data_IF_829687751188
#
_entry.id   IF_829687751188
#
_cell.length_a   1.000
_cell.length_b   1.000
_cell.length_c   1.000
_cell.angle_alpha   90.00
_cell.angle_beta   90.00
_cell.angle_gamma   90.00
#
_symmetry.space_group_name_H-M   'P 1'
#
loop_
_entity.id
_entity.type
_entity.pdbx_description
1 polymer ?
#
# COMPACT_ATOMS: atom_id res chain seq x y z
N UNK A 1 56.28 3.73 -57.30
CA UNK A 1 56.06 4.23 -58.51
C UNK A 1 54.28 3.42 -59.30
N UNK A 2 53.25 4.11 -58.97
CA UNK A 2 52.61 5.50 -59.66
C UNK A 2 50.80 5.06 -58.89
N UNK A 3 50.73 6.21 -58.51
CA UNK A 3 49.38 6.62 -58.63
C UNK A 3 48.54 6.50 -59.53
N UNK A 4 47.22 5.99 -59.44
CA UNK A 4 45.87 6.76 -59.84
C UNK A 4 44.36 6.79 -59.34
N UNK A 5 44.55 7.56 -59.32
CA UNK A 5 42.54 8.26 -58.61
C UNK A 5 42.02 7.93 -59.87
N UNK A 6 40.52 7.52 -59.16
CA UNK A 6 39.38 7.56 -59.80
C UNK A 6 38.53 7.46 -59.16
N UNK A 7 37.36 8.33 -59.14
CA UNK A 7 36.16 8.05 -58.18
C UNK A 7 35.36 7.64 -58.80
N UNK A 8 34.24 6.84 -58.40
CA UNK A 8 32.67 6.75 -58.74
C UNK A 8 31.91 6.38 -57.52
N UNK A 9 30.45 6.95 -57.46
CA UNK A 9 30.06 7.26 -56.83
C UNK A 9 29.37 5.79 -56.40
N UNK A 10 28.60 5.86 -55.04
CA UNK A 10 27.72 4.88 -54.68
C UNK A 10 26.56 5.43 -53.79
N UNK A 11 25.56 6.18 -53.98
CA UNK A 11 24.57 6.36 -52.93
C UNK A 11 24.04 5.86 -51.96
N UNK A 12 23.78 6.22 -50.99
CA UNK A 12 22.48 6.31 -50.17
C UNK A 12 22.82 5.26 -49.11
N UNK A 13 23.03 4.68 -47.70
CA UNK A 13 21.97 4.76 -46.80
C UNK A 13 22.10 5.60 -45.51
N UNK A 14 21.32 6.87 -45.15
CA UNK A 14 22.02 7.14 -43.91
C UNK A 14 22.02 6.55 -42.50
N UNK A 15 22.98 6.74 -41.94
CA UNK A 15 23.55 6.62 -40.37
C UNK A 15 22.18 7.56 -39.86
N UNK A 16 21.58 7.15 -39.17
CA UNK A 16 20.47 7.76 -38.03
C UNK A 16 19.63 6.96 -37.71
N UNK A 17 20.02 6.04 -36.33
CA UNK A 17 19.47 6.40 -35.35
C UNK A 17 20.09 6.03 -33.88
N UNK A 18 20.29 6.29 -32.92
CA UNK A 18 20.93 5.95 -31.59
C UNK A 18 19.64 4.63 -31.05
N UNK A 19 20.44 3.52 -30.13
CA UNK A 19 19.18 2.94 -28.78
C UNK A 19 18.34 2.02 -29.21
N UNK A 20 18.84 0.48 -28.67
CA UNK A 20 17.23 -0.43 -28.50
C UNK A 20 16.20 0.65 -28.21
N UNK A 21 15.03 -0.12 -28.59
CA UNK A 21 13.97 -0.27 -28.11
C UNK A 21 13.30 -1.52 -28.43
N UNK A 22 13.34 -2.23 -27.39
CA UNK A 22 12.33 -3.68 -27.33
C UNK A 22 10.98 -3.21 -27.43
N UNK A 23 10.39 -3.52 -28.14
CA UNK A 23 9.06 -3.43 -28.25
C UNK A 23 8.18 -4.45 -27.37
N UNK A 24 8.47 -4.10 -26.11
CA UNK A 24 7.23 -4.82 -25.01
C UNK A 24 6.20 -3.52 -25.15
N UNK A 25 5.05 -4.29 -26.09
CA UNK A 25 3.82 -3.45 -26.25
C UNK A 25 3.13 -2.69 -25.16
N UNK A 26 3.47 -1.14 -24.41
CA UNK A 26 3.18 -0.67 -23.23
C UNK A 26 1.51 -0.54 -23.86
N UNK A 27 0.45 -1.56 -23.91
CA UNK A 27 -0.71 -1.26 -23.85
C UNK A 27 -0.66 -0.06 -22.49
N UNK A 28 -1.26 1.25 -22.99
CA UNK A 28 -1.46 1.98 -21.81
C UNK A 28 -2.70 1.66 -20.84
N UNK A 29 -2.05 0.53 -19.80
CA UNK A 29 -3.06 -0.18 -19.31
C UNK A 29 -3.36 1.24 -18.26
N UNK A 30 -5.19 1.78 -18.21
CA UNK A 30 -5.42 2.35 -17.26
C UNK A 30 -4.55 2.37 -15.74
N UNK A 31 -4.33 3.52 -14.87
CA UNK A 31 -4.30 3.63 -13.87
C UNK A 31 -5.08 3.59 -13.11
N UNK A 32 -5.42 3.30 -11.80
CA UNK A 32 -6.60 3.12 -10.72
C UNK A 32 -5.51 4.30 -9.47
N UNK A 33 -6.40 5.03 -9.03
CA UNK A 33 -6.19 5.84 -7.79
C UNK A 33 -5.94 5.33 -6.87
N UNK A 34 -5.49 5.51 -5.49
CA UNK A 34 -5.61 4.82 -3.96
C UNK A 34 -7.36 5.53 -3.77
N UNK A 35 -7.56 3.75 -3.68
CA UNK A 35 -9.21 3.60 -2.97
C UNK A 35 -9.82 3.55 -4.03
N UNK A 36 -9.97 3.42 -5.28
CA UNK A 36 -10.03 2.93 -6.35
C UNK A 36 -10.15 1.79 -6.73
N UNK A 37 -10.81 0.97 -7.66
CA UNK A 37 -10.64 -0.36 -7.61
C UNK A 37 -9.50 -1.00 -9.11
N UNK A 38 -8.85 -1.89 -8.78
CA UNK A 38 -7.89 -2.48 -9.41
C UNK A 38 -8.21 -3.58 -10.39
N UNK A 39 -6.92 -4.22 -10.97
CA UNK A 39 -7.39 -5.14 -11.89
C UNK A 39 -6.20 -5.47 -12.54
N UNK A 40 -6.23 -6.61 -13.03
CA UNK A 40 -4.94 -7.16 -13.77
C UNK A 40 -4.52 -6.49 -15.50
N UNK A 41 -5.89 -5.73 -15.75
CA UNK A 41 -5.89 -4.46 -16.85
C UNK A 41 -5.53 -3.60 -16.27
N UNK A 42 -5.87 -2.95 -15.09
CA UNK A 42 -5.85 -1.36 -14.33
C UNK A 42 -4.96 -1.01 -13.01
N UNK A 43 -3.58 -0.81 -13.31
CA UNK A 43 -2.86 -0.90 -11.94
C UNK A 43 -2.99 -0.05 -11.25
N UNK A 44 -2.13 0.55 -10.15
CA UNK A 44 -1.82 1.65 -9.60
C UNK A 44 -1.12 2.35 -9.82
N UNK A 45 -1.80 3.88 -10.03
CA UNK A 45 -1.19 4.89 -10.18
C UNK A 45 0.04 5.40 -9.28
N UNK A 46 0.00 5.07 -8.36
CA UNK A 46 1.82 5.52 -7.29
C UNK A 46 2.33 4.30 -7.22
N UNK A 47 3.48 4.40 -7.26
CA UNK A 47 4.26 3.17 -6.97
C UNK A 47 4.32 2.84 -5.22
N UNK A 48 3.80 3.48 -5.13
CA UNK A 48 3.45 3.27 -3.01
C UNK A 48 2.39 1.89 -3.46
N UNK A 49 1.47 2.56 -4.43
CA UNK A 49 0.06 1.89 -4.52
C UNK A 49 0.34 0.47 -5.06
N UNK A 50 -0.31 -0.60 -4.56
CA UNK A 50 -0.48 -2.12 -4.57
C UNK A 50 -1.90 -2.55 -5.22
N UNK A 51 -2.53 -2.99 -6.32
CA UNK A 51 -3.65 -4.00 -6.08
C UNK A 51 -3.72 -5.10 -5.35
N UNK A 52 -4.45 -4.72 -4.17
CA UNK A 52 -4.62 -5.48 -3.52
C UNK A 52 -5.18 -6.76 -3.95
N UNK A 53 -5.19 -7.63 -3.32
CA UNK A 53 -6.25 -9.37 -3.47
C UNK A 53 -7.75 -8.87 -3.62
N UNK A 54 -7.96 -7.97 -2.72
CA UNK A 54 -9.82 -7.83 -3.14
C UNK A 54 -9.96 -6.14 -4.39
N UNK A 55 -8.91 -6.34 -5.09
CA UNK A 55 -9.30 -5.59 -5.95
C UNK A 55 -9.17 -4.13 -5.92
N UNK A 56 -8.84 -3.74 -4.94
CA UNK A 56 -8.59 -2.12 -4.47
C UNK A 56 -6.79 -1.44 -4.63
N UNK A 57 -6.62 -0.22 -5.25
CA UNK A 57 -5.31 0.33 -4.95
C UNK A 57 -5.30 0.74 -3.30
N UNK A 58 -4.53 0.21 -2.55
CA UNK A 58 -4.45 0.04 -1.27
C UNK A 58 -2.40 1.18 -1.40
N UNK A 59 -2.61 1.61 -0.77
CA UNK A 59 -1.13 2.48 -0.37
C UNK A 59 -0.03 1.64 0.14
N UNK A 60 1.12 1.99 0.90
CA UNK A 60 1.47 1.19 1.86
C UNK A 60 1.15 0.46 2.66
N UNK A 61 1.28 -0.43 3.64
CA UNK A 61 0.75 -0.43 5.10
C UNK A 61 1.77 -0.60 5.46
N UNK A 62 2.29 0.91 5.94
CA UNK A 62 2.95 1.22 7.23
C UNK A 62 2.49 1.10 8.38
N UNK A 63 3.33 1.12 9.69
CA UNK A 63 2.94 1.35 10.99
C UNK A 63 1.90 2.99 10.92
N UNK A 64 2.54 3.88 10.81
CA UNK A 64 1.76 5.25 10.37
C UNK A 64 0.73 5.07 10.16
N UNK A 65 0.12 4.33 9.10
CA UNK A 65 -0.98 4.38 7.88
C UNK A 65 -2.04 3.50 9.20
N UNK A 66 -1.39 2.30 9.54
CA UNK A 66 -2.12 1.67 10.29
C UNK A 66 -2.74 2.52 11.96
N UNK A 67 -2.19 3.73 12.37
CA UNK A 67 -2.04 4.12 13.35
C UNK A 67 -2.83 5.77 13.03
N UNK A 68 -3.75 5.70 11.95
CA UNK A 68 -4.20 6.46 11.32
C UNK A 68 -5.43 6.64 12.22
N UNK A 69 -6.07 7.84 13.12
CA UNK A 69 -7.46 7.80 13.83
C UNK A 69 -8.21 8.14 12.46
N UNK A 70 -9.79 7.48 12.10
CA UNK A 70 -10.89 7.66 11.20
C UNK A 70 -12.09 7.96 11.86
N UNK A 71 -12.94 8.77 11.43
CA UNK A 71 -14.42 8.28 12.00
C UNK A 71 -15.06 8.03 10.51
N UNK A 72 -16.34 7.65 10.94
CA UNK A 72 -17.13 7.29 9.65
C UNK A 72 -17.42 7.73 8.51
N UNK A 73 -17.79 8.78 9.08
CA UNK A 73 -17.61 10.22 7.57
C UNK A 73 -16.13 10.73 7.26
N UNK A 74 -14.55 9.83 8.17
CA UNK A 74 -13.73 10.65 7.24
C UNK A 74 -12.74 9.17 7.04
N UNK A 75 -13.48 7.96 6.46
CA UNK A 75 -13.05 7.21 6.12
C UNK A 75 -12.43 6.67 4.70
N UNK A 76 -12.53 7.85 4.11
CA UNK A 76 -12.10 8.16 3.29
C UNK A 76 -10.83 8.49 3.36
N UNK A 77 -9.61 8.98 4.55
CA UNK A 77 -8.65 9.29 5.06
C UNK A 77 -7.80 7.88 5.23
N UNK A 78 -8.57 6.74 5.12
CA UNK A 78 -7.49 5.52 5.00
C UNK A 78 -7.16 5.22 4.25
N UNK A 79 -7.13 6.35 3.21
CA UNK A 79 -6.83 5.87 1.73
C UNK A 79 -6.47 4.85 1.33
N UNK A 80 -7.57 3.66 1.06
CA UNK A 80 -7.83 2.93 0.34
C UNK A 80 -8.12 1.64 1.09
N UNK A 81 -7.43 1.99 2.74
CA UNK A 81 -7.95 1.24 3.73
C UNK A 81 -9.63 1.56 4.36
N UNK A 82 -9.54 0.24 5.44
CA UNK A 82 -11.15 0.23 6.19
C UNK A 82 -11.25 1.33 7.20
N UNK A 83 -12.79 1.53 7.70
CA UNK A 83 -11.62 2.57 8.97
C UNK A 83 -12.77 1.32 10.19
N UNK A 84 -12.05 1.01 10.83
CA UNK A 84 -12.22 0.59 11.98
C UNK A 84 -13.15 1.07 13.17
N UNK A 85 -14.85 0.74 13.17
CA UNK A 85 -14.92 1.87 14.34
C UNK A 85 -14.89 1.55 15.68
N UNK A 86 -14.53 1.78 16.63
CA UNK A 86 -13.89 1.80 18.11
C UNK A 86 -15.35 1.80 18.78
N UNK A 87 -14.93 0.75 19.95
CA UNK A 87 -16.26 1.28 21.01
C UNK A 87 -15.36 2.20 21.80
N UNK A 88 -16.22 2.50 23.03
CA UNK A 88 -15.87 3.51 23.87
C UNK A 88 -14.51 2.96 24.50
N UNK A 89 -13.42 3.90 24.37
CA UNK A 89 -12.15 3.33 24.94
C UNK A 89 -11.66 4.20 25.84
N UNK A 90 -10.17 4.24 26.53
CA UNK A 90 -10.11 5.04 27.36
C UNK A 90 -9.10 6.33 26.70
N UNK A 91 -8.88 5.47 25.32
CA UNK A 91 -7.93 7.14 24.45
C UNK A 91 -8.78 8.16 23.71
N UNK A 92 -10.17 7.90 24.28
CA UNK A 92 -11.47 8.29 23.29
C UNK A 92 -11.26 8.58 22.26
N UNK A 93 -10.77 7.66 20.85
CA UNK A 93 -10.55 7.53 19.70
C UNK A 93 -11.73 7.11 19.46
N UNK A 94 -12.49 6.99 18.29
CA UNK A 94 -13.36 6.87 17.29
C UNK A 94 -13.47 5.52 16.23
N UNK A 95 -12.19 5.75 15.97
CA UNK A 95 -11.75 4.53 14.47
C UNK A 95 -10.18 4.57 14.63
N UNK A 96 -10.17 3.41 13.75
CA UNK A 96 -8.47 3.31 13.13
C UNK A 96 -8.77 2.83 11.91
N UNK A 97 -7.46 3.21 10.96
CA UNK A 97 -7.58 2.87 9.56
C UNK A 97 -6.88 1.73 9.46
N UNK A 98 -7.79 0.70 8.92
CA UNK A 98 -6.85 -1.14 9.42
C UNK A 98 -7.44 -1.73 7.52
N UNK A 99 -6.99 -2.78 7.63
CA UNK A 99 -7.50 -3.47 6.60
C UNK A 99 -7.53 -5.17 7.38
N UNK A 100 -8.52 -6.00 6.12
CA UNK A 100 -8.88 -7.30 6.23
C UNK A 100 -8.02 -8.23 6.05
N UNK A 101 -7.43 -8.95 6.57
CA UNK A 101 -6.14 -9.87 6.30
C UNK A 101 -6.59 -11.27 6.69
N UNK A 102 -5.67 -12.54 6.24
CA UNK A 102 -5.83 -13.86 6.02
C UNK A 102 -4.59 -14.15 6.84
N UNK A 103 -3.43 -13.14 6.46
CA UNK A 103 -2.15 -13.63 7.34
C UNK A 103 -1.33 -12.56 7.83
N UNK A 104 -0.08 -12.77 8.09
CA UNK A 104 0.75 -11.77 8.41
C UNK A 104 1.51 -10.69 7.11
N UNK A 105 1.62 -11.57 6.37
CA UNK A 105 2.23 -11.38 4.58
C UNK A 105 1.06 -10.26 3.99
N UNK A 106 -0.31 -10.22 4.47
CA UNK A 106 -1.27 -9.53 3.81
C UNK A 106 -0.96 -7.90 4.73
N UNK A 107 -0.37 -7.40 5.26
CA UNK A 107 -0.19 -6.89 6.00
C UNK A 107 0.67 -5.68 6.39
N UNK A 108 1.80 -6.34 5.40
CA UNK A 108 2.89 -5.12 5.08
C UNK A 108 3.55 -5.09 6.79
N UNK A 109 4.06 -4.42 6.96
CA UNK A 109 4.58 -4.26 8.36
C UNK A 109 4.26 -4.00 9.27
N UNK A 110 2.74 -4.45 9.72
CA UNK A 110 1.47 -4.84 10.17
C UNK A 110 1.46 -6.29 10.86
N UNK A 111 0.94 -7.13 11.46
CA UNK A 111 0.52 -7.90 12.04
C UNK A 111 -1.23 -8.13 11.79
N UNK A 112 -1.23 -9.41 11.58
CA UNK A 112 -2.78 -9.81 11.44
C UNK A 112 -3.36 -10.21 12.22
N UNK A 113 -4.28 -9.27 12.97
CA UNK A 113 -4.82 -10.33 13.96
C UNK A 113 -6.16 -10.01 14.30
N UNK A 114 -6.76 -11.28 14.67
CA UNK A 114 -8.26 -11.49 15.31
C UNK A 114 -9.26 -10.94 15.94
N UNK A 115 -9.49 -10.09 15.81
CA UNK A 115 -10.33 -8.88 16.49
C UNK A 115 -11.65 -9.57 16.64
N UNK A 116 -12.80 -9.89 18.41
CA UNK A 116 -13.85 -10.17 18.34
C UNK A 116 -14.71 -9.31 17.96
N UNK A 117 -15.43 -9.94 16.86
CA UNK A 117 -17.00 -8.94 16.35
C UNK A 117 -15.93 -8.08 15.02
N UNK A 118 -15.23 -8.08 15.05
CA UNK A 118 -13.97 -7.24 13.71
C UNK A 118 -13.73 -8.40 12.59
N UNK A 119 -13.93 -9.31 13.16
CA UNK A 119 -12.72 -10.32 11.87
C UNK A 119 -11.36 -10.48 12.21
N UNK A 120 -10.72 -10.79 11.28
CA UNK A 120 -8.87 -10.67 10.76
C UNK A 120 -8.40 -8.97 10.47
N UNK A 121 -7.92 -8.19 10.91
CA UNK A 121 -7.33 -6.87 10.56
C UNK A 121 -5.86 -6.67 11.31
N UNK A 122 -5.65 -5.66 10.14
CA UNK A 122 -4.06 -5.72 10.35
C UNK A 122 -3.68 -4.50 11.48
N UNK A 123 -3.06 -4.89 12.19
CA UNK A 123 -2.73 -3.85 13.40
C UNK A 123 -1.08 -3.52 12.85
N UNK A 124 -0.41 -2.26 13.54
CA UNK A 124 1.02 -2.28 14.18
C UNK A 124 1.65 -3.03 14.69
N UNK A 125 2.40 -3.12 14.87
CA UNK A 125 3.12 -4.56 16.20
C UNK A 125 3.81 -3.65 16.99
N UNK A 126 3.69 -3.84 18.53
CA UNK A 126 4.82 -2.92 19.41
C UNK A 126 5.23 -3.81 20.34
N UNK A 127 6.44 -3.72 20.66
CA UNK A 127 6.53 -3.94 21.86
C UNK A 127 6.12 -3.24 23.25
N UNK A 128 6.48 -2.01 23.48
CA UNK A 128 5.74 -0.80 24.36
C UNK A 128 4.35 -0.15 23.52
N UNK A 129 4.41 1.06 24.45
CA UNK A 129 3.48 2.17 24.14
C UNK A 129 4.34 3.40 23.87
N UNK A 130 5.69 3.27 23.55
CA UNK A 130 6.36 4.26 22.59
C UNK A 130 6.78 4.05 20.94
N UNK A 131 6.75 2.84 20.98
CA UNK A 131 6.43 2.07 19.51
C UNK A 131 4.72 2.45 18.63
N UNK A 132 3.79 2.60 19.63
CA UNK A 132 2.64 3.65 19.23
C UNK A 132 2.71 4.42 18.87
N UNK A 133 2.21 5.23 18.27
CA UNK A 133 1.93 7.10 17.72
C UNK A 133 0.57 7.49 17.49
N UNK A 134 0.29 8.32 17.26
CA UNK A 134 -1.18 9.19 16.81
C UNK A 134 -1.97 8.83 18.42
N UNK A 135 -1.35 8.39 19.83
CA UNK A 135 -2.23 8.70 21.00
C UNK A 135 -3.39 6.70 20.97
N UNK A 136 -2.84 6.11 20.14
CA UNK A 136 -2.44 4.68 20.64
C UNK A 136 -1.50 3.90 21.69
N UNK A 137 -2.21 2.66 22.08
CA UNK A 137 -1.47 2.19 23.15
C UNK A 137 -1.04 1.04 22.68
N UNK A 138 0.31 0.17 23.55
CA UNK A 138 0.48 -1.09 22.94
C UNK A 138 -0.31 -2.16 24.08
N UNK A 139 -1.45 -3.02 23.17
CA UNK A 139 -2.02 -3.73 23.94
C UNK A 139 -1.71 -4.89 23.88
N UNK A 140 -2.00 -5.51 24.76
CA UNK A 140 -1.20 -7.05 24.83
C UNK A 140 -2.68 -7.85 24.79
N UNK A 141 -2.28 -9.13 23.47
CA UNK A 141 -3.39 -10.42 23.37
C UNK A 141 -4.53 -9.56 22.60
N UNK A 142 -4.53 -8.50 21.62
CA UNK A 142 -5.99 -7.71 21.64
C UNK A 142 -6.43 -8.83 20.89
N UNK A 143 -6.29 -10.55 20.25
CA UNK A 143 -6.52 -11.09 19.15
C UNK A 143 -6.25 -12.44 19.16
N UNK A 144 -5.31 -13.02 20.06
CA UNK A 144 -4.64 -14.44 20.21
C UNK A 144 -3.32 -14.40 19.64
N UNK A 145 -3.10 -12.91 19.08
CA UNK A 145 -1.78 -13.17 17.93
C UNK A 145 -0.87 -11.93 19.15
N UNK A 146 -0.81 -11.76 20.26
CA UNK A 146 0.55 -11.30 20.90
C UNK A 146 0.41 -9.49 20.75
N UNK A 147 1.42 -8.73 20.49
CA UNK A 147 1.05 -7.31 21.10
C UNK A 147 0.80 -6.51 19.54
N UNK A 148 0.06 -5.34 19.90
CA UNK A 148 -0.05 -4.74 18.63
C UNK A 148 -0.90 -3.30 18.93
N UNK A 149 -0.81 -2.15 18.63
CA UNK A 149 -1.19 -0.62 18.65
C UNK A 149 -2.67 -0.82 18.45
N UNK A 150 -3.51 0.00 19.52
CA UNK A 150 -4.58 -0.52 19.72
C UNK A 150 -5.25 0.63 20.76
N UNK A 151 -6.66 0.63 21.08
CA UNK A 151 -7.01 1.32 22.06
C UNK A 151 -7.79 0.24 23.87
N UNK A 152 -7.08 1.08 24.55
CA UNK A 152 -7.37 0.22 25.82
C UNK A 152 -9.42 0.37 26.02
N UNK A 153 -9.84 -0.86 26.18
CA UNK A 153 -11.18 -0.36 26.64
C UNK A 153 -11.10 0.47 28.11
N UNK A 154 -12.90 1.14 27.85
CA UNK A 154 -12.75 2.28 28.81
C UNK A 154 -12.81 1.41 30.20
N UNK A 155 -12.21 2.21 31.37
CA UNK A 155 -12.48 1.89 32.88
C UNK A 155 -13.94 1.50 32.87
N UNK A 156 -14.86 0.22 33.07
CA UNK A 156 -16.26 0.68 33.36
C UNK A 156 -16.42 0.72 34.59
#
# INVERSE_FOLDING_TARGET
MTKRIGALLALGVLCALPACSSDSGSESRGTAKQGEACSKDLDCASELARCHPQGVCTGELTSEALETECESATASLCAGFACLVLNANAQGKTGLCTYQCESNADCGQGVCVQLQGAGTVCLSPCEDNSDCSNGFVCVTDPGGSGKACLVEPAAG
#
